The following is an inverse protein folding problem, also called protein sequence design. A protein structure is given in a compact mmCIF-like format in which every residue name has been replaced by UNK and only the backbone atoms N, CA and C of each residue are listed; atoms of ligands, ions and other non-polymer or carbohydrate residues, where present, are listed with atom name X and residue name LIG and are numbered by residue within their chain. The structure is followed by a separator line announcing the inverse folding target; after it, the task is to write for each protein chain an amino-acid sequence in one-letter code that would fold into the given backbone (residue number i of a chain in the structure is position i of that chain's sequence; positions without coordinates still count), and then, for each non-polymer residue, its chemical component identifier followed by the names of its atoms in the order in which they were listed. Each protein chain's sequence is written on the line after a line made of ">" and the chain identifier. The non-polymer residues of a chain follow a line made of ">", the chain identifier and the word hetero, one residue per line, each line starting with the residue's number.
data_IF_938572961399
#
_entry.id   IF_938572961399
#
_cell.length_a   1.000
_cell.length_b   1.000
_cell.length_c   1.000
_cell.angle_alpha   90.00
_cell.angle_beta   90.00
_cell.angle_gamma   90.00
#
_symmetry.space_group_name_H-M   'P 1'
#
loop_
_entity.id
_entity.type
_entity.pdbx_description
1 polymer ?
#
# COMPACT_ATOMS: atom_id res chain seq x y z
N UNK A 1 -15.53 9.99 -29.45
CA UNK A 1 -14.50 10.29 -29.27
C UNK A 1 -14.57 11.73 -28.76
N UNK A 2 -13.72 11.97 -27.84
CA UNK A 2 -14.33 13.61 -27.16
C UNK A 2 -13.07 14.97 -27.95
N UNK A 3 -13.48 15.26 -27.97
CA UNK A 3 -13.29 16.75 -28.08
C UNK A 3 -13.04 18.28 -27.65
N UNK A 4 -11.72 19.01 -27.83
CA UNK A 4 -12.23 19.84 -26.99
C UNK A 4 -12.73 20.20 -24.84
N UNK A 5 -12.25 19.15 -24.47
CA UNK A 5 -12.97 18.82 -22.86
C UNK A 5 -12.62 19.62 -22.12
N UNK A 6 -13.38 20.81 -21.85
CA UNK A 6 -13.23 21.64 -20.27
C UNK A 6 -14.04 21.54 -19.32
N UNK A 7 -13.57 21.12 -18.28
CA UNK A 7 -13.96 21.04 -16.93
C UNK A 7 -13.76 21.85 -15.90
N UNK A 8 -14.58 22.00 -15.40
CA UNK A 8 -14.42 23.28 -13.94
C UNK A 8 -13.72 22.83 -12.95
N UNK A 9 -13.79 21.52 -12.66
CA UNK A 9 -13.09 20.66 -11.57
C UNK A 9 -14.25 20.05 -10.63
N UNK A 10 -15.38 20.12 -11.11
CA UNK A 10 -16.42 19.91 -9.73
C UNK A 10 -17.24 18.72 -10.55
N UNK A 11 -16.68 18.26 -12.07
CA UNK A 11 -17.89 17.28 -12.22
C UNK A 11 -17.31 15.62 -11.46
N UNK A 12 -18.34 15.00 -11.34
CA UNK A 12 -17.86 13.79 -11.06
C UNK A 12 -17.63 12.83 -12.43
N UNK A 13 -17.86 13.25 -13.67
CA UNK A 13 -17.37 12.35 -14.56
C UNK A 13 -16.81 13.01 -15.69
N UNK A 14 -15.95 12.53 -16.90
CA UNK A 14 -15.70 13.40 -17.38
C UNK A 14 -16.40 13.69 -18.68
N UNK A 15 -17.26 12.72 -18.89
CA UNK A 15 -18.84 12.69 -19.68
C UNK A 15 -19.62 14.34 -19.01
N UNK A 16 -19.36 14.87 -18.22
CA UNK A 16 -19.90 16.23 -17.14
C UNK A 16 -19.57 17.34 -17.89
N UNK A 17 -17.96 17.52 -18.21
CA UNK A 17 -17.61 18.32 -18.68
C UNK A 17 -18.16 18.80 -19.87
N UNK A 18 -17.69 20.40 -20.34
CA UNK A 18 -18.20 20.68 -21.75
C UNK A 18 -17.65 20.31 -22.31
N UNK A 19 -17.95 19.94 -23.84
CA UNK A 19 -16.99 19.44 -25.08
C UNK A 19 -18.38 19.42 -25.90
N UNK A 20 -17.79 19.71 -27.10
CA UNK A 20 -18.82 19.95 -28.64
C UNK A 20 -19.57 18.89 -28.77
N UNK A 21 -19.65 17.46 -28.51
CA UNK A 21 -20.75 16.59 -28.34
C UNK A 21 -19.84 15.27 -28.31
N UNK A 22 -20.53 13.94 -28.65
CA UNK A 22 -19.50 12.68 -29.02
C UNK A 22 -19.99 12.48 -30.17
N UNK A 23 -18.41 12.15 -30.53
CA UNK A 23 -18.35 11.76 -31.80
C UNK A 23 -18.19 13.31 -32.76
N UNK A 24 -18.50 14.32 -32.40
CA UNK A 24 -18.46 15.54 -32.69
C UNK A 24 -16.63 16.07 -32.43
N UNK A 25 -16.15 15.79 -33.36
CA UNK A 25 -14.37 16.09 -33.40
C UNK A 25 -13.62 16.34 -34.74
N UNK A 26 -12.30 16.54 -34.64
CA UNK A 26 -11.41 16.75 -36.19
C UNK A 26 -10.34 15.78 -35.60
N UNK A 27 -10.52 15.30 -34.32
CA UNK A 27 -9.01 14.49 -33.98
C UNK A 27 -8.70 12.97 -34.41
N UNK A 28 -7.42 13.03 -34.42
CA UNK A 28 -6.99 11.78 -34.93
C UNK A 28 -6.09 11.09 -33.67
N UNK A 29 -6.18 9.75 -34.14
CA UNK A 29 -5.30 9.00 -32.80
C UNK A 29 -3.65 9.43 -32.55
N UNK A 30 -3.40 10.34 -33.34
CA UNK A 30 -1.82 11.16 -32.62
C UNK A 30 -2.18 12.05 -31.65
N UNK A 31 -2.73 12.67 -31.38
CA UNK A 31 -4.07 13.71 -30.19
C UNK A 31 -4.46 12.85 -29.04
N UNK A 32 -4.06 11.90 -29.17
CA UNK A 32 -5.18 11.02 -28.00
C UNK A 32 -4.57 11.59 -26.47
N UNK A 33 -5.04 12.02 -25.66
CA UNK A 33 -5.20 12.90 -24.03
C UNK A 33 -4.64 11.97 -23.46
N UNK A 34 -3.79 11.96 -22.87
CA UNK A 34 -3.73 11.02 -21.46
C UNK A 34 -3.12 11.41 -19.94
N UNK A 35 -3.82 11.40 -18.99
CA UNK A 35 -3.40 11.38 -17.61
C UNK A 35 -2.55 10.46 -16.64
N UNK A 36 -1.68 11.16 -15.75
CA UNK A 36 -1.26 10.18 -14.78
C UNK A 36 -1.69 10.69 -13.64
N UNK A 37 -2.79 10.21 -13.17
CA UNK A 37 -3.20 10.44 -11.75
C UNK A 37 -1.41 10.07 -10.39
N UNK A 38 -1.06 11.38 -9.52
CA UNK A 38 -0.03 11.04 -8.69
C UNK A 38 -0.69 9.98 -7.62
N UNK A 39 -0.09 8.75 -7.52
CA UNK A 39 0.02 7.92 -6.68
C UNK A 39 0.50 8.58 -5.22
N UNK A 40 -0.85 8.38 -4.05
CA UNK A 40 -0.03 8.94 -2.85
C UNK A 40 -0.04 8.00 -2.01
N UNK A 41 1.04 7.12 -2.39
CA UNK A 41 1.57 5.44 -1.78
C UNK A 41 2.81 5.27 -2.98
N UNK A 42 3.77 4.63 -2.07
CA UNK A 42 4.71 3.90 -2.79
C UNK A 42 5.19 2.83 -1.70
N UNK A 43 6.03 2.32 -2.53
CA UNK A 43 6.79 1.16 -1.42
C UNK A 43 8.64 1.28 -2.45
N UNK A 44 9.41 1.50 -0.75
CA UNK A 44 10.46 2.05 -0.63
C UNK A 44 11.91 0.59 -0.33
N UNK A 45 12.86 0.72 -0.73
CA UNK A 45 14.05 -0.76 0.08
C UNK A 45 13.50 -1.87 0.37
N UNK A 46 12.68 -2.39 -0.79
CA UNK A 46 12.52 -3.37 -0.49
C UNK A 46 13.45 -3.94 -2.05
N UNK A 47 13.52 -5.40 -1.87
CA UNK A 47 14.22 -5.72 -3.63
C UNK A 47 13.53 -6.51 -4.85
N UNK A 48 12.09 -5.77 -4.21
CA UNK A 48 11.57 -6.16 -5.64
C UNK A 48 10.45 -4.57 -5.71
N UNK A 49 9.10 -4.92 -7.38
CA UNK A 49 8.42 -3.82 -6.84
C UNK A 49 6.99 -3.80 -6.11
N UNK A 50 7.41 -5.18 -5.67
CA UNK A 50 5.59 -5.62 -5.09
C UNK A 50 6.67 -5.26 -3.04
N UNK A 51 7.85 -5.24 -2.73
CA UNK A 51 8.02 -4.76 -1.69
C UNK A 51 8.99 -3.93 -0.84
N UNK A 52 8.49 -2.70 0.38
CA UNK A 52 9.09 -2.22 0.76
C UNK A 52 8.51 -1.51 2.07
N UNK A 53 9.25 -0.56 2.75
CA UNK A 53 8.30 0.45 3.62
C UNK A 53 7.29 1.60 2.96
N UNK A 54 6.23 1.27 3.11
CA UNK A 54 5.18 2.25 3.03
C UNK A 54 5.47 3.63 3.47
N UNK A 55 5.40 4.44 1.91
CA UNK A 55 5.58 5.92 1.98
C UNK A 55 4.12 6.52 1.71
N UNK A 56 3.52 7.69 2.16
CA UNK A 56 2.97 8.67 1.24
C UNK A 56 2.85 9.45 1.64
N UNK A 57 1.92 10.52 0.11
CA UNK A 57 2.12 11.95 0.36
C UNK A 57 1.31 12.51 1.23
N UNK A 58 1.79 13.58 2.16
CA UNK A 58 1.33 13.86 2.99
C UNK A 58 1.69 15.47 3.03
N UNK A 59 0.81 16.39 2.68
CA UNK A 59 1.16 17.75 2.53
C UNK A 59 2.28 18.44 1.31
N UNK A 60 2.75 17.59 0.69
CA UNK A 60 3.24 17.48 -0.69
C UNK A 60 4.69 17.29 -0.19
N UNK A 61 4.67 16.53 0.79
CA UNK A 61 5.88 15.98 0.89
C UNK A 61 5.70 14.19 1.45
N UNK A 62 6.52 13.37 1.30
CA UNK A 62 6.70 11.90 1.29
C UNK A 62 7.12 11.55 3.24
N UNK A 63 5.82 11.15 3.45
CA UNK A 63 6.26 10.66 5.40
C UNK A 63 5.78 8.98 4.92
N UNK A 64 5.82 8.17 6.40
CA UNK A 64 5.91 7.08 6.66
C UNK A 64 4.84 6.65 7.52
N UNK A 65 4.45 5.02 8.02
CA UNK A 65 3.42 4.84 8.65
C UNK A 65 4.15 4.15 9.72
N UNK A 66 3.28 4.27 10.98
CA UNK A 66 4.31 3.76 12.03
C UNK A 66 3.60 1.91 12.08
N UNK A 67 4.23 1.41 12.58
CA UNK A 67 4.16 -0.22 13.01
C UNK A 67 3.10 -0.75 13.51
N UNK A 68 2.48 0.16 14.68
CA UNK A 68 1.60 0.02 15.61
C UNK A 68 0.55 -0.54 15.28
N UNK A 69 0.20 -1.56 15.23
CA UNK A 69 -1.03 -2.20 14.68
C UNK A 69 -1.42 -1.79 13.50
N UNK A 70 0.03 -2.13 12.88
CA UNK A 70 0.06 -2.37 11.63
C UNK A 70 -0.24 -4.26 11.08
N UNK A 71 -0.82 -4.36 10.39
CA UNK A 71 -1.25 -5.87 10.41
C UNK A 71 -1.83 -6.18 8.68
N UNK A 72 -1.75 -7.49 8.05
CA UNK A 72 -1.83 -7.91 6.88
C UNK A 72 -3.13 -7.34 6.66
N UNK A 73 -4.36 -6.62 7.09
CA UNK A 73 -5.51 -6.32 6.79
C UNK A 73 -5.28 -4.80 6.17
N UNK A 74 -4.19 -3.90 7.25
CA UNK A 74 -3.78 -2.74 6.20
C UNK A 74 -2.84 -2.90 4.43
N UNK A 75 -1.88 -4.12 5.81
CA UNK A 75 -1.14 -4.18 4.04
C UNK A 75 -1.90 -4.83 2.94
N UNK A 76 -3.13 -5.26 2.97
CA UNK A 76 -4.44 -5.19 1.70
C UNK A 76 -4.39 -4.05 1.36
N UNK A 77 -5.01 -3.07 2.25
CA UNK A 77 -5.33 -1.99 1.62
C UNK A 77 -4.30 -1.25 1.13
N UNK A 78 -2.92 -1.08 1.62
CA UNK A 78 -1.68 -0.51 0.99
C UNK A 78 -1.56 -1.42 -0.53
N UNK A 79 -1.48 -2.54 -0.57
CA UNK A 79 -1.48 -2.98 -1.89
C UNK A 79 -2.59 -2.79 -3.01
N UNK A 80 -3.21 -2.94 -2.62
CA UNK A 80 -4.92 -1.81 -3.33
C UNK A 80 -4.50 -0.61 -4.23
N UNK A 81 -3.90 0.02 -3.16
CA UNK A 81 -3.77 1.47 -3.54
C UNK A 81 -2.48 1.52 -4.37
N UNK A 82 -1.65 0.68 -4.55
CA UNK A 82 -0.64 0.32 -5.35
C UNK A 82 -0.87 -0.58 -6.70
N UNK A 83 -2.12 -0.88 -6.97
CA UNK A 83 -2.87 -1.39 -8.09
C UNK A 83 -2.32 -2.88 -8.25
N UNK A 84 -1.41 -3.45 -7.06
CA UNK A 84 -1.24 -4.90 -6.80
C UNK A 84 -1.96 -5.95 -5.88
N UNK A 85 -1.76 -7.61 -6.20
CA UNK A 85 -2.57 -8.19 -5.79
C UNK A 85 -2.55 -8.40 -4.21
N UNK A 86 -3.47 -8.09 -3.58
CA UNK A 86 -3.67 -8.02 -2.26
C UNK A 86 -3.65 -9.57 -1.63
N UNK A 87 -3.57 -10.88 -2.16
CA UNK A 87 -3.71 -12.45 -1.75
C UNK A 87 -2.55 -12.41 -1.41
N UNK A 88 -2.42 -12.84 0.31
CA UNK A 88 -1.13 -13.15 0.72
C UNK A 88 -0.24 -11.43 0.68
N UNK A 89 -0.78 -10.44 1.06
CA UNK A 89 -0.61 -9.38 1.23
C UNK A 89 0.04 -9.52 2.86
N UNK A 90 1.46 -9.33 3.37
CA UNK A 90 1.85 -9.53 4.93
C UNK A 90 2.62 -7.73 5.13
N UNK A 91 2.49 -7.91 6.17
CA UNK A 91 2.97 -6.39 6.87
C UNK A 91 4.41 -6.87 7.59
N UNK A 92 4.77 -5.88 7.36
CA UNK A 92 6.52 -5.56 8.61
C UNK A 92 6.40 -4.59 9.55
N UNK A 93 7.67 -4.61 10.54
CA UNK A 93 7.43 -3.22 11.23
C UNK A 93 8.97 -3.23 11.35
N UNK A 94 9.35 -2.70 12.67
CA UNK A 94 10.51 -2.83 12.87
C UNK A 94 11.42 -2.13 12.10
N UNK A 95 11.09 -0.87 10.79
CA UNK A 95 12.06 -0.33 10.09
C UNK A 95 12.42 -1.49 9.11
N UNK A 96 12.11 -3.08 8.75
CA UNK A 96 12.46 -4.43 8.79
C UNK A 96 13.14 -3.94 7.09
N UNK A 97 12.48 -2.81 6.47
CA UNK A 97 13.07 -2.18 4.64
C UNK A 97 13.99 -1.16 4.73
N UNK A 98 14.53 -0.71 6.28
CA UNK A 98 15.45 0.43 5.92
C UNK A 98 14.28 1.40 6.94
N UNK A 99 14.83 2.34 8.00
CA UNK A 99 14.18 3.66 7.95
C UNK A 99 13.64 4.83 7.30
N UNK A 100 12.91 5.08 7.39
CA UNK A 100 12.48 6.49 6.55
C UNK A 100 12.70 7.85 6.94
N UNK A 101 12.03 9.23 6.47
CA UNK A 101 12.56 10.18 7.07
C UNK A 101 11.38 11.23 7.14
N UNK A 102 10.89 12.00 7.21
CA UNK A 102 9.98 13.51 7.36
C UNK A 102 9.03 12.90 8.41
N UNK A 103 7.78 12.84 8.33
CA UNK A 103 6.59 13.00 9.41
C UNK A 103 6.33 11.46 8.97
N UNK A 104 5.93 11.03 10.32
CA UNK A 104 4.97 9.58 10.66
C UNK A 104 3.59 10.12 10.55
N UNK A 105 3.02 9.48 9.25
CA UNK A 105 1.66 10.37 8.89
C UNK A 105 0.85 9.88 9.68
N UNK A 106 0.81 8.05 9.72
CA UNK A 106 -0.44 7.69 10.73
C UNK A 106 0.34 6.40 11.48
N UNK A 107 -0.94 6.88 13.15
CA UNK A 107 -1.01 6.56 14.10
C UNK A 107 -1.65 5.56 14.13
N UNK A 108 -1.82 3.99 14.86
CA UNK A 108 -2.57 3.23 15.45
C UNK A 108 -3.90 3.52 14.54
N UNK A 109 -3.51 2.75 13.05
CA UNK A 109 -4.11 2.95 12.01
C UNK A 109 -5.37 1.63 12.15
N UNK A 110 -6.25 1.25 12.02
CA UNK A 110 -6.78 -0.24 11.79
C UNK A 110 -7.87 -0.30 10.62
N UNK A 111 -7.78 -1.31 9.80
CA UNK A 111 -8.59 -1.64 8.52
C UNK A 111 -9.37 -2.77 8.93
N UNK A 112 -10.50 -3.00 8.10
CA UNK A 112 -10.87 -4.21 7.87
C UNK A 112 -10.14 -5.07 7.01
N UNK A 113 -10.02 -4.67 6.01
CA UNK A 113 -8.75 -4.86 4.90
C UNK A 113 -9.84 -4.75 3.47
N UNK A 114 -10.83 -4.11 3.64
CA UNK A 114 -11.78 -3.73 2.47
C UNK A 114 -11.52 -2.60 2.17
N UNK A 115 -11.32 -1.67 2.92
CA UNK A 115 -11.36 -0.05 2.19
C UNK A 115 -10.58 0.69 1.31
N UNK A 116 -10.97 1.40 0.22
CA UNK A 116 -9.98 2.00 -0.95
C UNK A 116 -9.05 2.41 -0.52
N UNK A 117 -8.55 3.09 0.48
CA UNK A 117 -7.61 4.11 0.42
C UNK A 117 -7.56 3.81 2.43
N UNK A 118 -6.40 4.33 2.54
CA UNK A 118 -5.84 4.38 4.05
C UNK A 118 -7.03 5.27 4.55
N UNK A 119 -6.92 6.52 4.54
CA UNK A 119 -7.87 7.77 5.20
C UNK A 119 -9.11 7.13 5.45
N UNK A 120 -9.75 6.03 4.53
CA UNK A 120 -10.97 5.22 5.29
C UNK A 120 -10.83 4.36 6.22
N UNK A 121 -9.59 4.29 6.65
CA UNK A 121 -9.33 3.17 7.91
C UNK A 121 -9.67 4.24 9.18
N UNK A 122 -10.01 3.16 10.11
CA UNK A 122 -10.00 3.74 11.85
C UNK A 122 -8.65 4.48 11.87
N UNK A 123 -8.10 5.39 12.70
CA UNK A 123 -6.89 5.95 12.40
C UNK A 123 -7.37 7.16 13.75
N UNK A 124 -6.29 7.39 14.86
CA UNK A 124 -6.69 8.55 15.94
C UNK A 124 -6.06 9.91 15.35
N UNK A 125 -4.99 10.14 14.78
CA UNK A 125 -4.48 10.98 14.11
C UNK A 125 -3.73 11.08 12.97
N UNK A 126 -3.69 12.30 11.69
CA UNK A 126 -2.67 12.28 10.95
C UNK A 126 -1.60 13.20 11.26
N UNK A 127 -0.32 13.01 10.63
CA UNK A 127 1.27 13.97 11.27
C UNK A 127 1.18 14.23 12.74
N UNK A 128 0.94 14.03 13.80
CA UNK A 128 1.31 13.40 15.06
C UNK A 128 1.12 12.17 15.62
N UNK A 129 2.26 11.53 14.96
CA UNK A 129 2.47 10.09 15.73
C UNK A 129 3.78 10.17 17.06
N UNK A 130 3.47 8.96 18.33
CA UNK A 130 4.66 8.69 19.20
C UNK A 130 5.37 7.97 18.53
N UNK A 131 5.44 7.78 17.67
CA UNK A 131 6.60 6.90 17.09
C UNK A 131 8.21 7.29 16.53
N UNK A 132 8.79 6.86 15.95
CA UNK A 132 10.21 7.27 15.64
C UNK A 132 10.55 6.10 14.31
N UNK A 133 11.35 6.81 13.68
CA UNK A 133 11.52 5.78 12.04
C UNK A 133 11.91 4.40 12.49
N UNK A 134 12.27 4.06 14.01
CA UNK A 134 12.52 2.37 13.73
C UNK A 134 11.33 1.75 13.64
N UNK A 135 10.36 2.14 13.83
CA UNK A 135 8.90 1.85 13.73
C UNK A 135 7.90 1.75 12.85
N UNK A 136 8.86 2.43 11.82
CA UNK A 136 8.61 2.28 9.99
C UNK A 136 7.89 1.09 9.35
N UNK A 137 6.46 1.32 8.67
CA UNK A 137 6.21 0.16 8.48
C UNK A 137 6.28 -0.11 7.46
N UNK A 138 6.30 -1.48 6.22
CA UNK A 138 6.26 -1.92 5.45
C UNK A 138 5.32 -3.18 4.81
N UNK A 139 5.19 -3.08 3.30
CA UNK A 139 4.39 -4.28 3.05
C UNK A 139 5.38 -5.44 2.20
N UNK A 140 4.71 -6.69 2.04
CA UNK A 140 4.72 -7.10 0.53
C UNK A 140 3.70 -7.71 -0.06
N UNK A 141 3.47 -7.33 -1.10
CA UNK A 141 2.34 -7.80 -1.95
C UNK A 141 1.93 -8.77 -3.05
N UNK A 142 1.39 -9.74 -3.03
CA UNK A 142 0.98 -10.77 -3.91
C UNK A 142 1.24 -12.39 -3.30
N UNK A 143 0.96 -13.13 -3.79
CA UNK A 143 1.66 -14.72 -3.72
C UNK A 143 2.99 -14.70 -3.46
N UNK A 144 3.44 -15.08 -2.58
CA UNK A 144 4.88 -15.71 -2.70
C UNK A 144 4.59 -17.09 -3.32
N UNK A 145 5.96 -17.17 -4.68
CA UNK A 145 5.95 -18.67 -3.99
C UNK A 145 7.43 -18.70 -3.54
N UNK A 146 6.76 -19.24 -2.52
CA UNK A 146 7.13 -19.54 -0.84
C UNK A 146 8.52 -20.28 -0.67
N UNK A 147 9.44 -20.57 -2.09
CA UNK A 147 10.46 -21.53 -1.76
C UNK A 147 11.71 -20.52 -2.23
N UNK A 148 12.07 -19.46 -2.38
CA UNK A 148 12.72 -18.20 -2.47
C UNK A 148 13.77 -17.46 -1.98
N UNK A 149 12.76 -16.73 -0.98
CA UNK A 149 13.40 -15.12 -0.14
C UNK A 149 12.90 -14.85 1.53
N UNK A 150 12.71 -16.05 2.63
CA UNK A 150 12.48 -15.85 3.55
C UNK A 150 14.01 -15.76 4.17
N UNK A 151 14.48 -14.76 4.88
CA UNK A 151 15.67 -14.99 6.02
C UNK A 151 15.15 -16.26 6.60
N UNK A 152 16.01 -17.30 7.14
CA UNK A 152 15.78 -18.50 7.66
C UNK A 152 14.68 -18.27 9.27
N UNK A 153 15.26 -16.81 9.83
CA UNK A 153 14.39 -16.99 11.29
C UNK A 153 12.76 -16.86 10.83
N UNK A 154 12.41 -16.31 9.90
CA UNK A 154 11.22 -16.22 9.21
C UNK A 154 10.32 -17.31 9.66
N UNK A 155 11.60 -18.32 8.71
CA UNK A 155 10.28 -19.68 8.38
C UNK A 155 10.35 -20.30 9.75
N UNK A 156 10.87 -20.11 11.00
CA UNK A 156 10.71 -20.67 11.88
C UNK A 156 9.58 -20.30 12.39
N UNK A 157 9.55 -18.87 12.53
CA UNK A 157 8.24 -17.98 13.22
C UNK A 157 6.62 -18.36 12.27
N UNK A 158 6.85 -18.77 11.10
CA UNK A 158 5.46 -19.26 10.58
C UNK A 158 5.45 -20.60 10.37
N UNK A 159 6.56 -21.60 10.84
CA UNK A 159 6.33 -22.91 10.91
C UNK A 159 5.55 -23.41 12.12
N UNK A 160 5.91 -22.38 13.31
CA UNK A 160 5.47 -22.22 14.59
C UNK A 160 4.38 -22.13 14.87
N UNK A 161 3.29 -20.85 13.89
CA UNK A 161 2.12 -20.30 14.15
C UNK A 161 1.21 -21.81 13.14
N UNK A 162 1.80 -22.36 12.26
CA UNK A 162 0.89 -23.01 10.88
C UNK A 162 0.95 -24.59 11.69
N UNK A 163 1.38 -24.97 12.66
CA UNK A 163 1.59 -26.21 13.53
C UNK A 163 0.70 -26.49 14.85
N UNK A 164 -0.57 -25.91 14.87
CA UNK A 164 -1.09 -27.42 16.16
C UNK A 164 -2.39 -27.42 15.03
N UNK A 165 -2.16 -28.90 14.71
CA UNK A 165 -3.29 -29.96 14.41
C UNK A 165 -2.48 -30.80 14.04
N UNK A 166 -2.86 -32.15 14.50
CA UNK A 166 -2.59 -33.52 14.36
C UNK A 166 -0.82 -34.27 14.49
N UNK A 167 -0.64 -34.62 15.84
CA UNK A 167 0.70 -35.48 15.72
C UNK A 167 1.89 -34.98 15.74
N UNK A 168 2.31 -35.52 17.01
CA UNK A 168 3.94 -35.70 17.23
C UNK A 168 4.76 -34.93 17.97
N UNK A 169 5.23 -35.39 19.11
CA UNK A 169 5.87 -35.09 20.25
C UNK A 169 7.78 -34.45 19.91
N UNK A 170 8.26 -33.05 20.65
CA UNK A 170 8.91 -32.59 20.25
C UNK A 170 9.97 -33.16 21.63
N UNK A 171 10.87 -33.88 21.19
CA UNK A 171 12.52 -33.88 22.72
C UNK A 171 13.34 -32.84 22.19
N UNK A 172 13.71 -31.83 23.33
CA UNK A 172 14.59 -30.97 22.68
C UNK A 172 15.89 -31.81 23.82
N UNK A 173 17.00 -31.88 23.15
CA UNK A 173 17.91 -31.65 24.16
C UNK A 173 19.21 -30.74 23.92
N UNK A 174 19.62 -30.06 24.89
CA UNK A 174 20.50 -28.90 25.09
C UNK A 174 21.77 -29.19 24.16
#
# INVERSE_FOLDING_TARGET
>A
MYDDVVCTGSEAELLNCHHPGLGINDCLHGEDAGVKCDSFIRLVGGDDANSGRVEVMFHNEWGTICDDKFNNNIAKVVCRMLGKPTDNAVAFGEAYFGAGSGTIVFQDITCNGTEADLIHCRHTAMGYAHCNHNEDAGVRCGKDNLTNFLPLPYIFKYYITTKHNAFGRLILTA
#
